data_IF_052848786398
#
_entry.id   IF_052848786398
#
_cell.length_a   1.000
_cell.length_b   1.000
_cell.length_c   1.000
_cell.angle_alpha   90.00
_cell.angle_beta   90.00
_cell.angle_gamma   90.00
#
_symmetry.space_group_name_H-M   'P 1'
#
loop_
_entity.id
_entity.type
_entity.pdbx_description
1 polymer ?
#
# COMPACT_ATOMS: atom_id res chain seq x y z
N UNK A 1 -73.56 -16.01 34.59
CA UNK A 1 -72.54 -15.01 34.23
C UNK A 1 -71.25 -15.09 33.84
N UNK A 2 -70.69 -15.42 32.91
CA UNK A 2 -68.97 -16.11 32.73
C UNK A 2 -68.59 -14.89 32.61
N UNK A 3 -67.71 -14.04 33.17
CA UNK A 3 -66.86 -13.42 32.75
C UNK A 3 -65.20 -14.30 32.04
N UNK A 4 -65.24 -13.99 31.15
CA UNK A 4 -63.80 -14.25 30.28
C UNK A 4 -62.55 -13.54 30.53
N UNK A 5 -61.70 -13.73 30.91
CA UNK A 5 -60.63 -13.47 31.81
C UNK A 5 -59.62 -13.21 30.24
N UNK A 6 -59.22 -12.08 29.31
CA UNK A 6 -58.62 -12.22 28.64
C UNK A 6 -57.13 -12.03 28.67
N UNK A 7 -56.36 -12.76 28.97
CA UNK A 7 -54.48 -12.72 29.61
C UNK A 7 -53.83 -12.14 27.64
N UNK A 8 -53.27 -10.44 27.93
CA UNK A 8 -52.51 -10.33 26.99
C UNK A 8 -50.85 -11.11 27.09
N UNK A 9 -50.46 -11.54 26.70
CA UNK A 9 -48.96 -11.89 26.55
C UNK A 9 -48.52 -10.76 25.27
N UNK A 10 -47.33 -10.06 26.73
CA UNK A 10 -46.56 -9.51 25.80
C UNK A 10 -45.14 -9.66 25.38
N UNK A 11 -45.54 -10.30 24.15
CA UNK A 11 -44.40 -10.99 23.79
C UNK A 11 -42.76 -10.10 23.70
N UNK A 12 -41.88 -9.86 24.52
CA UNK A 12 -40.70 -9.23 24.32
C UNK A 12 -39.82 -9.21 23.26
N UNK A 13 -39.48 -8.99 22.57
CA UNK A 13 -38.54 -9.39 21.55
C UNK A 13 -37.28 -8.65 21.26
N UNK A 14 -36.22 -9.55 21.66
CA UNK A 14 -35.08 -9.30 22.28
C UNK A 14 -34.01 -9.26 20.80
N UNK A 15 -34.36 -8.08 20.72
CA UNK A 15 -33.06 -7.72 19.29
C UNK A 15 -31.62 -7.92 19.85
N UNK A 16 -31.71 -9.53 19.01
CA UNK A 16 -29.78 -9.74 19.19
C UNK A 16 -29.43 -8.70 18.33
N UNK A 17 -28.58 -7.43 18.87
CA UNK A 17 -27.37 -6.69 17.61
C UNK A 17 -26.08 -8.02 17.94
N UNK A 18 -25.69 -8.79 16.91
CA UNK A 18 -24.85 -8.91 16.77
C UNK A 18 -24.01 -7.86 16.67
N UNK A 19 -23.04 -7.94 17.26
CA UNK A 19 -21.68 -6.53 17.21
C UNK A 19 -20.63 -7.20 16.37
N UNK A 20 -20.67 -6.86 14.96
CA UNK A 20 -19.57 -7.45 14.36
C UNK A 20 -18.07 -7.23 14.83
N UNK A 21 -17.69 -7.65 15.61
CA UNK A 21 -16.27 -7.72 15.70
C UNK A 21 -15.73 -8.38 14.91
N UNK A 22 -14.29 -6.83 13.82
CA UNK A 22 -13.96 -7.19 13.01
C UNK A 22 -12.25 -8.21 13.61
N UNK A 23 -12.54 -9.54 13.10
CA UNK A 23 -11.25 -9.89 13.71
C UNK A 23 -10.06 -9.64 13.26
N UNK A 24 -8.88 -9.59 14.49
CA UNK A 24 -7.24 -9.27 13.73
C UNK A 24 -7.20 -10.27 12.31
N UNK A 25 -6.71 -9.73 11.64
CA UNK A 25 -6.14 -10.75 10.38
C UNK A 25 -4.88 -11.80 10.40
N UNK A 26 -5.16 -12.49 9.65
CA UNK A 26 -4.31 -13.61 9.65
C UNK A 26 -2.93 -12.61 9.96
N UNK A 27 -1.90 -13.15 10.34
CA UNK A 27 -0.42 -13.06 10.87
C UNK A 27 0.23 -12.96 9.56
N UNK A 28 0.12 -13.53 8.54
CA UNK A 28 0.55 -13.16 6.55
C UNK A 28 -0.04 -11.88 6.49
N UNK A 29 -1.57 -11.75 6.75
CA UNK A 29 -1.94 -10.54 5.89
C UNK A 29 -1.59 -9.61 6.81
N UNK A 30 -1.57 -9.45 8.18
CA UNK A 30 -1.00 -8.36 9.10
C UNK A 30 0.45 -8.04 8.24
N UNK A 31 1.37 -9.02 8.14
CA UNK A 31 3.31 -9.07 7.32
C UNK A 31 2.88 -8.13 6.22
N UNK A 32 2.11 -8.67 5.31
CA UNK A 32 1.64 -7.54 4.25
C UNK A 32 1.33 -6.90 4.15
N UNK A 33 0.50 -5.84 5.11
CA UNK A 33 0.33 -4.54 5.47
C UNK A 33 1.65 -3.74 6.05
N UNK A 34 2.40 -4.46 7.03
CA UNK A 34 3.37 -3.97 7.09
C UNK A 34 4.39 -3.56 6.02
N UNK A 35 4.88 -4.77 5.40
CA UNK A 35 5.96 -4.69 4.09
C UNK A 35 5.32 -3.82 3.50
N UNK A 36 4.22 -3.48 2.79
CA UNK A 36 3.51 -2.58 2.00
C UNK A 36 4.04 -1.15 2.60
N UNK A 37 3.79 -0.71 3.44
CA UNK A 37 3.66 -0.12 4.43
C UNK A 37 5.50 0.81 4.28
N UNK A 38 6.48 -0.18 4.49
CA UNK A 38 8.20 0.18 4.65
C UNK A 38 8.36 0.30 2.79
N UNK A 39 8.00 -0.30 1.89
CA UNK A 39 8.03 -0.44 0.69
C UNK A 39 7.51 1.09 -0.17
N UNK A 40 6.11 1.23 0.05
CA UNK A 40 5.44 2.50 0.10
C UNK A 40 6.32 4.18 0.80
N UNK A 41 6.33 3.75 1.96
CA UNK A 41 7.24 5.20 2.36
C UNK A 41 8.62 5.09 1.69
N UNK A 42 9.37 4.16 0.86
CA UNK A 42 10.88 4.43 0.89
C UNK A 42 10.20 4.62 -0.84
N UNK A 43 9.43 4.40 -1.38
CA UNK A 43 8.92 4.71 -2.88
C UNK A 43 8.89 6.41 -2.66
N UNK A 44 7.87 7.08 -1.32
CA UNK A 44 8.00 8.40 -1.53
C UNK A 44 8.82 9.06 -1.27
N UNK A 45 9.62 8.39 -0.72
CA UNK A 45 11.23 9.58 0.11
C UNK A 45 11.93 9.41 -0.93
N UNK A 46 12.40 7.86 -1.86
CA UNK A 46 13.27 7.81 -3.36
C UNK A 46 12.59 8.95 -4.21
N UNK A 47 11.37 9.16 -4.41
CA UNK A 47 10.59 9.76 -5.56
C UNK A 47 11.17 11.33 -5.50
N UNK A 48 10.57 11.26 -4.13
CA UNK A 48 10.92 12.90 -3.62
C UNK A 48 12.48 13.56 -3.80
N UNK A 49 13.39 12.33 -3.21
CA UNK A 49 14.79 13.07 -4.08
C UNK A 49 15.01 13.12 -5.14
N UNK A 50 13.64 12.18 -6.26
CA UNK A 50 14.65 11.87 -7.75
C UNK A 50 13.87 13.22 -8.24
N UNK A 51 12.70 14.36 -7.49
CA UNK A 51 12.27 15.49 -7.88
C UNK A 51 12.71 16.73 -7.73
N UNK A 52 13.65 16.84 -6.70
CA UNK A 52 14.77 17.63 -6.13
C UNK A 52 16.17 17.27 -6.86
N UNK A 53 16.54 15.84 -7.22
CA UNK A 53 17.89 15.68 -7.80
C UNK A 53 18.19 15.50 -8.52
N UNK A 54 17.24 14.53 -9.19
CA UNK A 54 17.15 14.21 -10.40
C UNK A 54 17.80 15.17 -11.49
N UNK A 55 18.34 15.03 -12.64
CA UNK A 55 18.94 15.35 -13.74
C UNK A 55 17.80 15.49 -15.13
N UNK A 56 17.30 14.42 -15.36
CA UNK A 56 16.85 14.12 -16.25
C UNK A 56 14.93 14.44 -16.14
N UNK A 57 14.44 15.14 -16.80
CA UNK A 57 13.13 15.62 -16.47
C UNK A 57 11.97 14.40 -16.94
N UNK A 58 12.17 13.59 -17.69
CA UNK A 58 11.80 12.08 -17.53
C UNK A 58 11.87 11.76 -16.78
N UNK A 59 12.59 11.33 -15.83
CA UNK A 59 12.86 10.89 -14.27
C UNK A 59 12.00 11.92 -13.48
N UNK A 60 12.15 12.53 -13.11
CA UNK A 60 11.22 13.18 -12.75
C UNK A 60 9.98 13.66 -12.72
N UNK A 61 9.40 13.57 -13.63
CA UNK A 61 8.05 13.34 -14.08
C UNK A 61 7.78 11.65 -13.88
N UNK A 62 7.71 10.83 -13.62
CA UNK A 62 8.04 9.40 -13.44
C UNK A 62 8.17 9.53 -11.61
N UNK A 63 8.91 10.32 -11.04
CA UNK A 63 9.00 10.14 -9.63
C UNK A 63 7.79 11.58 -9.31
N UNK A 64 7.20 12.12 -9.79
CA UNK A 64 6.39 13.05 -9.32
C UNK A 64 5.46 12.07 -9.14
N UNK A 65 4.46 11.88 -10.46
CA UNK A 65 3.83 10.71 -10.98
C UNK A 65 3.69 9.27 -9.60
N UNK A 66 4.77 8.77 -9.35
CA UNK A 66 4.91 7.88 -8.07
C UNK A 66 5.06 8.44 -6.97
N UNK A 67 5.16 9.82 -6.15
CA UNK A 67 5.11 9.97 -4.98
C UNK A 67 3.39 10.20 -4.77
N UNK A 68 2.79 10.65 -5.76
CA UNK A 68 1.03 11.01 -5.94
C UNK A 68 0.31 9.94 -5.81
N UNK A 69 0.57 8.89 -6.60
CA UNK A 69 -0.08 7.28 -6.27
C UNK A 69 0.43 6.65 -5.41
N UNK A 70 1.71 6.66 -4.46
CA UNK A 70 1.73 5.93 -3.23
C UNK A 70 1.43 6.85 -2.57
N UNK A 71 1.03 7.98 -2.15
CA UNK A 71 0.50 8.32 -1.38
C UNK A 71 -0.71 8.19 -1.30
N UNK A 72 -1.62 8.16 -1.96
CA UNK A 72 -2.97 7.75 -2.39
C UNK A 72 -2.78 6.22 -1.89
N UNK A 73 -2.15 5.39 -2.26
CA UNK A 73 -2.02 3.58 -1.58
C UNK A 73 -1.77 3.93 -0.34
N UNK A 74 -0.86 4.52 0.28
CA UNK A 74 -0.48 5.03 2.05
C UNK A 74 -1.69 4.92 2.49
N UNK A 75 -2.41 5.70 2.21
CA UNK A 75 -3.37 6.73 2.82
C UNK A 75 -4.41 5.58 3.19
N UNK A 76 -4.77 4.83 2.14
CA UNK A 76 -5.65 3.73 1.92
C UNK A 76 -5.25 2.60 2.58
N UNK A 77 -3.97 2.36 2.86
CA UNK A 77 -3.22 1.39 3.62
C UNK A 77 -3.73 1.47 4.92
N UNK A 78 -3.22 2.46 5.54
CA UNK A 78 -3.50 3.83 6.87
C UNK A 78 -4.75 3.01 7.34
N UNK A 79 -6.09 3.50 6.61
CA UNK A 79 -7.57 3.07 6.89
C UNK A 79 -7.27 1.88 7.46
N UNK A 80 -6.96 0.91 6.33
CA UNK A 80 -7.56 -0.21 6.26
C UNK A 80 -6.53 -0.66 7.32
N UNK A 81 -5.08 -0.62 8.05
CA UNK A 81 -4.43 -1.15 9.17
C UNK A 81 -5.50 -0.25 10.27
N UNK A 82 -5.86 0.65 10.74
CA UNK A 82 -6.37 0.85 11.58
C UNK A 82 -7.93 0.30 12.11
N UNK A 83 -8.87 0.34 10.53
CA UNK A 83 -9.94 -0.74 10.53
C UNK A 83 -9.70 -2.51 11.39
N UNK A 84 -8.40 -3.02 10.63
CA UNK A 84 -8.05 -4.07 11.21
C UNK A 84 -7.12 -4.00 12.36
N UNK A 85 -7.05 -2.86 12.83
CA UNK A 85 -5.96 -3.03 14.25
C UNK A 85 -4.58 -3.46 14.29
N UNK A 86 -4.11 -3.02 12.84
CA UNK A 86 -2.72 -3.73 12.62
C UNK A 86 -1.86 -2.34 12.61
N UNK A 87 -0.56 -2.19 13.91
CA UNK A 87 0.62 -1.35 13.97
C UNK A 87 0.87 -1.43 12.76
N UNK A 88 1.38 -0.39 11.74
CA UNK A 88 1.98 0.26 10.99
C UNK A 88 3.32 0.40 11.43
N UNK A 89 4.48 0.08 10.86
CA UNK A 89 6.00 0.64 11.20
C UNK A 89 5.59 2.43 10.87
N UNK A 90 6.60 2.67 11.28
CA UNK A 90 6.97 4.65 11.41
C UNK A 90 8.16 4.45 10.11
N UNK A 91 7.66 5.33 9.42
CA UNK A 91 8.97 5.05 7.79
C UNK A 91 9.32 4.08 7.17
N UNK A 92 10.48 4.01 6.82
CA UNK A 92 10.89 3.21 5.50
C UNK A 92 11.98 1.12 6.08
N UNK A 93 12.10 2.11 7.27
CA UNK A 93 12.66 0.88 7.91
C UNK A 93 14.32 0.90 7.83
N UNK A 94 15.55 0.31 8.49
CA UNK A 94 16.65 1.09 8.76
C UNK A 94 17.32 0.42 6.88
N UNK A 95 16.98 -0.36 6.98
CA UNK A 95 17.75 -0.96 4.95
C UNK A 95 17.24 0.07 3.79
N UNK A 96 16.31 0.61 3.73
CA UNK A 96 15.44 1.93 3.15
C UNK A 96 16.14 2.78 3.66
N UNK A 97 16.21 3.35 4.91
CA UNK A 97 16.88 4.36 5.40
C UNK A 97 18.70 4.49 4.63
N UNK A 98 19.30 3.34 4.81
CA UNK A 98 20.66 3.57 4.01
C UNK A 98 21.07 3.48 2.71
N UNK A 99 19.50 2.97 1.81
CA UNK A 99 19.35 2.79 0.80
C UNK A 99 19.25 4.39 0.03
N UNK A 100 18.25 5.42 0.86
CA UNK A 100 18.02 6.55 0.92
C UNK A 100 19.27 7.04 1.01
N UNK A 101 20.09 6.92 2.21
CA UNK A 101 21.34 7.67 2.12
C UNK A 101 22.08 7.74 1.26
N UNK A 102 22.77 6.46 0.21
CA UNK A 102 23.27 6.37 -0.41
C UNK A 102 22.85 7.16 -1.99
N UNK A 103 21.26 6.66 -2.03
CA UNK A 103 20.67 7.63 -3.24
C UNK A 103 20.77 9.14 -3.50
N UNK A 104 20.85 9.78 -2.06
CA UNK A 104 21.15 11.50 -1.91
C UNK A 104 21.95 11.43 -1.80
N UNK A 105 23.51 11.09 -1.56
CA UNK A 105 24.63 11.46 -2.23
C UNK A 105 25.25 11.73 -3.46
N UNK A 106 24.22 10.70 -4.15
CA UNK A 106 24.36 10.78 -5.90
C UNK A 106 24.23 12.53 -6.31
N UNK A 107 24.70 12.60 -7.35
CA UNK A 107 23.76 13.94 -8.12
C UNK A 107 23.97 13.56 -9.94
N UNK A 108 23.21 14.56 -10.29
CA UNK A 108 23.34 14.62 -12.06
C UNK A 108 22.58 12.75 -12.82
N UNK A 109 23.26 12.64 -13.58
CA UNK A 109 22.70 11.03 -14.65
C UNK A 109 23.30 9.99 -13.22
N UNK A 110 24.47 10.26 -12.59
CA UNK A 110 24.29 9.10 -11.78
C UNK A 110 23.44 8.79 -10.50
N UNK A 111 22.52 10.20 -10.25
CA UNK A 111 21.96 9.82 -9.10
C UNK A 111 20.22 9.36 -10.00
N UNK A 112 20.23 9.66 -11.45
CA UNK A 112 19.08 9.29 -12.21
C UNK A 112 19.36 8.00 -12.58
N UNK A 113 20.66 7.02 -12.58
CA UNK A 113 20.62 5.29 -12.72
C UNK A 113 20.21 5.05 -11.33
N UNK A 114 21.01 5.66 -10.16
CA UNK A 114 20.99 5.40 -9.33
C UNK A 114 19.58 4.81 -8.31
N UNK A 115 18.45 5.94 -8.93
CA UNK A 115 17.03 5.84 -8.61
C UNK A 115 16.49 5.05 -9.01
N UNK A 116 16.48 4.67 -10.57
CA UNK A 116 15.88 3.95 -11.31
C UNK A 116 16.81 2.67 -11.63
N UNK A 117 17.76 2.62 -10.75
CA UNK A 117 18.09 1.39 -10.04
C UNK A 117 17.55 0.14 -8.91
N UNK A 118 17.01 1.41 -7.75
CA UNK A 118 16.78 1.30 -6.98
C UNK A 118 15.24 1.41 -6.41
N UNK A 119 14.44 2.15 -7.51
CA UNK A 119 12.75 2.49 -7.62
C UNK A 119 12.47 2.37 -8.92
N UNK A 120 13.17 1.30 -9.80
CA UNK A 120 12.77 1.34 -11.38
C UNK A 120 11.83 -0.10 -11.05
N UNK A 121 12.37 -0.48 -12.96
CA UNK A 121 11.35 -1.85 -13.14
C UNK A 121 11.27 -2.68 -12.16
N UNK A 122 12.97 -3.57 -12.05
CA UNK A 122 12.79 -4.48 -10.93
C UNK A 122 11.90 -4.30 -9.35
N UNK A 123 12.10 -3.23 -8.90
CA UNK A 123 11.28 -3.09 -7.31
C UNK A 123 10.13 -2.58 -8.01
N UNK A 124 9.28 -2.55 -9.12
CA UNK A 124 7.85 -2.54 -9.06
C UNK A 124 7.72 -3.72 -9.84
N UNK A 125 8.41 -4.27 -10.62
CA UNK A 125 7.74 -6.16 -10.42
C UNK A 125 7.74 -6.73 -9.32
N UNK A 126 8.57 -6.62 -8.54
CA UNK A 126 8.62 -7.34 -7.24
C UNK A 126 6.98 -6.69 -6.47
N UNK A 127 7.06 -5.56 -6.06
CA UNK A 127 5.61 -4.57 -5.66
C UNK A 127 4.61 -5.51 -6.36
N UNK A 128 4.61 -5.32 -7.30
CA UNK A 128 3.50 -5.85 -8.33
C UNK A 128 2.92 -7.25 -7.78
N UNK A 129 4.19 -8.07 -7.69
CA UNK A 129 4.15 -9.05 -7.50
C UNK A 129 3.81 -9.77 -6.03
N UNK A 130 4.09 -8.98 -5.04
CA UNK A 130 3.64 -8.79 -3.89
C UNK A 130 1.77 -8.88 -3.71
N UNK A 131 1.84 -7.88 -4.39
CA UNK A 131 0.07 -7.15 -4.00
C UNK A 131 -0.44 -8.42 -4.93
N UNK A 132 -0.39 -8.70 -6.17
CA UNK A 132 -0.90 -9.97 -6.89
C UNK A 132 -0.79 -11.65 -5.85
N UNK A 133 -0.22 -11.90 -5.31
CA UNK A 133 0.00 -12.44 -3.93
C UNK A 133 -0.95 -12.50 -3.05
N UNK A 134 -1.20 -11.02 -2.17
CA UNK A 134 -1.67 -11.02 -1.78
C UNK A 134 -3.59 -10.31 -2.18
N UNK A 135 -3.54 -10.48 -3.35
CA UNK A 135 -4.65 -10.37 -4.21
C UNK A 135 -5.56 -12.17 -3.97
N UNK A 136 -4.62 -12.64 -4.42
CA UNK A 136 -5.08 -14.41 -4.77
C UNK A 136 -5.14 -15.04 -3.30
N UNK A 137 -4.59 -14.71 -2.07
CA UNK A 137 -4.25 -15.53 -0.71
C UNK A 137 -4.34 -14.66 0.33
N UNK A 138 -4.67 -13.61 0.24
CA UNK A 138 -4.76 -13.07 1.52
C UNK A 138 -6.01 -13.93 2.07
N UNK A 139 -6.01 -13.79 3.56
CA UNK A 139 -7.68 -14.59 4.08
C UNK A 139 -8.43 -13.95 4.81
N UNK A 140 -8.06 -12.54 5.03
CA UNK A 140 -9.06 -11.18 5.41
C UNK A 140 -9.62 -10.85 4.29
N UNK A 141 -11.10 -11.05 3.89
CA UNK A 141 -11.52 -9.70 2.43
C UNK A 141 -11.17 -8.74 2.56
N UNK A 142 -11.35 -7.84 3.33
CA UNK A 142 -10.59 -6.51 2.96
C UNK A 142 -9.11 -6.18 2.60
N UNK A 143 -8.43 -6.79 3.27
CA UNK A 143 -6.76 -6.94 3.08
C UNK A 143 -6.90 -7.41 1.15
N UNK A 144 -7.67 -8.55 1.22
CA UNK A 144 -7.66 -9.38 -0.64
C UNK A 144 -8.06 -8.50 -1.22
N UNK A 145 -9.21 -7.34 -1.12
CA UNK A 145 -9.64 -6.34 -1.85
C UNK A 145 -9.00 -5.02 -1.43
N UNK A 146 -8.26 -5.03 -1.10
CA UNK A 146 -7.32 -3.75 -1.07
C UNK A 146 -5.93 -4.28 -2.31
N UNK A 147 -5.83 -5.67 -2.24
CA UNK A 147 -4.66 -6.02 -3.01
C UNK A 147 -5.08 -5.88 -4.27
N UNK A 148 -6.35 -6.33 -4.51
CA UNK A 148 -6.91 -6.59 -5.89
C UNK A 148 -7.19 -5.14 -6.70
N UNK A 149 -7.45 -4.17 -5.83
CA UNK A 149 -7.77 -2.88 -6.43
C UNK A 149 -6.92 -2.15 -6.36
N UNK A 150 -5.69 -2.44 -6.04
CA UNK A 150 -3.99 -1.79 -5.98
C UNK A 150 -3.26 -2.35 -7.16
N UNK A 151 -3.34 -3.38 -7.61
CA UNK A 151 -2.98 -4.43 -8.63
C UNK A 151 -2.83 -3.48 -10.17
N UNK A 152 -4.42 -2.81 -10.52
CA UNK A 152 -3.77 -2.06 -11.83
C UNK A 152 -2.96 -0.93 -11.84
N UNK A 153 -2.89 -0.34 -10.46
CA UNK A 153 -2.19 0.53 -10.42
C UNK A 153 -0.32 0.53 -10.23
N UNK A 154 -0.18 -0.81 -9.83
CA UNK A 154 1.11 -1.53 -9.43
C UNK A 154 1.66 -1.66 -11.02
N UNK A 155 1.02 -2.18 -12.03
CA UNK A 155 1.03 -2.68 -13.45
C UNK A 155 0.74 -1.40 -13.93
N UNK A 156 0.83 -0.17 -13.93
CA UNK A 156 0.72 0.79 -14.22
C UNK A 156 2.40 1.72 -14.00
N UNK A 157 2.69 1.43 -12.77
CA UNK A 157 4.10 1.55 -12.13
C UNK A 157 5.29 1.01 -12.42
N UNK A 158 4.80 -0.72 -12.88
CA UNK A 158 5.93 -1.00 -13.86
C UNK A 158 6.15 -0.78 -15.32
N UNK A 159 4.99 -0.66 -15.95
CA UNK A 159 4.90 0.13 -17.01
C UNK A 159 5.68 1.04 -17.10
N UNK A 160 5.32 2.18 -16.35
CA UNK A 160 6.45 3.58 -16.65
C UNK A 160 7.50 3.73 -16.22
N UNK A 161 7.48 2.54 -14.83
CA UNK A 161 9.60 2.28 -14.51
C UNK A 161 10.06 1.39 -16.11
N UNK A 162 9.53 1.04 -16.45
CA UNK A 162 10.31 -0.03 -18.13
C UNK A 162 10.10 1.26 -19.08
N UNK A 163 9.31 1.99 -19.28
CA UNK A 163 9.73 3.36 -20.01
C UNK A 163 10.83 4.42 -19.68
N UNK A 164 10.68 4.56 -18.60
CA UNK A 164 11.37 5.61 -18.11
C UNK A 164 12.94 4.80 -18.33
N UNK A 165 13.24 3.90 -17.87
CA UNK A 165 14.65 3.41 -17.45
C UNK A 165 14.93 3.18 -19.54
N UNK A 166 14.29 2.89 -20.55
CA UNK A 166 14.18 2.64 -21.76
C UNK A 166 14.89 3.93 -22.36
N UNK A 167 14.30 5.56 -21.96
CA UNK A 167 14.78 6.51 -22.07
C UNK A 167 15.89 7.19 -21.45
N UNK A 168 16.46 6.75 -20.48
CA UNK A 168 17.68 6.74 -20.32
C UNK A 168 19.06 6.02 -20.52
N UNK A 169 18.37 5.30 -21.68
CA UNK A 169 19.68 4.66 -22.53
C UNK A 169 19.67 5.57 -23.87
N UNK A 170 19.01 6.11 -24.18
CA UNK A 170 19.23 6.97 -25.09
C UNK A 170 19.62 8.35 -25.45
#
# INVERSE_FOLDING_TARGET
MNARRIALSLGAAICLTATVHAAAPAAADAAFLKEAALDGQFDIQSSRLAERLGHNEVVKKYAAQMVDDNRRIENALKKLAMDKKVDLPVGPGDAHHAALKKLSAQKGDAFDRAYMEQAGPKRQAASLKQFQQAAANAKDKDVRAFAQEMVPVLTDHHTRAVETAAALKK
#
